data_IF_424705346892
#
_entry.id   IF_424705346892
#
_cell.length_a   1.000
_cell.length_b   1.000
_cell.length_c   1.000
_cell.angle_alpha   90.00
_cell.angle_beta   90.00
_cell.angle_gamma   90.00
#
_symmetry.space_group_name_H-M   'P 1'
#
loop_
_entity.id
_entity.type
_entity.pdbx_description
1 polymer ?
#
# COMPACT_ATOMS: atom_id res chain seq x y z
N UNK A 1 13.32 1.97 9.18
CA UNK A 1 12.94 0.29 9.22
C UNK A 1 13.63 -0.48 8.17
N UNK A 2 13.22 -2.00 8.92
CA UNK A 2 14.51 -3.32 8.02
C UNK A 2 14.41 -3.38 6.68
N UNK A 3 13.28 -2.99 6.01
CA UNK A 3 13.11 -3.40 4.44
C UNK A 3 12.91 -1.72 3.61
N UNK A 4 13.05 -1.79 2.62
CA UNK A 4 12.44 -0.58 1.51
C UNK A 4 12.01 -1.29 0.74
N UNK A 5 10.55 -0.80 0.60
CA UNK A 5 9.55 -1.24 -0.34
C UNK A 5 9.55 -0.65 -1.97
N UNK A 6 9.54 -1.95 -3.18
CA UNK A 6 9.32 -1.51 -3.83
C UNK A 6 7.95 -1.17 -4.16
N UNK A 7 8.25 0.05 -5.13
CA UNK A 7 6.85 0.23 -5.40
C UNK A 7 6.68 0.91 -6.78
N UNK A 8 5.49 1.05 -7.92
CA UNK A 8 5.35 1.83 -8.53
C UNK A 8 4.66 2.89 -8.69
N UNK A 9 4.91 4.21 -9.49
CA UNK A 9 4.64 5.53 -8.72
C UNK A 9 3.96 6.03 -10.07
N UNK A 10 2.58 6.17 -10.76
CA UNK A 10 2.20 7.49 -11.34
C UNK A 10 1.02 8.17 -11.15
N UNK A 11 1.29 9.53 -11.78
CA UNK A 11 0.09 10.06 -11.79
C UNK A 11 0.79 11.46 -11.00
N UNK A 12 -0.60 12.40 -10.72
CA UNK A 12 -0.51 13.04 -9.79
C UNK A 12 -1.93 13.39 -9.22
N UNK A 13 -1.81 14.82 -7.85
CA UNK A 13 -2.99 14.77 -7.02
C UNK A 13 -3.36 13.77 -5.38
N UNK A 14 -3.90 13.63 -5.20
CA UNK A 14 -4.16 12.88 -4.37
C UNK A 14 -3.42 11.45 -3.90
N UNK A 15 -3.07 11.40 -3.09
CA UNK A 15 -2.45 9.91 -3.11
C UNK A 15 -3.49 8.38 -2.97
N UNK A 16 -3.72 7.80 -3.99
CA UNK A 16 -4.21 6.72 -3.58
C UNK A 16 -3.27 5.35 -3.34
N UNK A 17 -3.39 4.19 -2.53
CA UNK A 17 -2.20 3.28 -2.42
C UNK A 17 -2.58 1.79 -2.75
N UNK A 18 -2.37 1.33 -3.59
CA UNK A 18 -3.07 -0.08 -3.95
C UNK A 18 -1.84 -1.10 -3.12
N UNK A 19 -2.79 -2.24 -2.76
CA UNK A 19 -2.25 -3.06 -1.95
C UNK A 19 -2.83 -4.79 -2.26
N UNK A 20 -1.68 -5.22 -2.98
CA UNK A 20 -2.11 -6.31 -3.66
C UNK A 20 -2.41 -7.44 -2.43
N UNK A 21 -3.43 -8.59 -2.79
CA UNK A 21 -3.32 -9.88 -2.35
C UNK A 21 -2.28 -10.74 -1.70
N UNK A 22 -2.15 -11.44 -1.10
CA UNK A 22 -1.37 -12.53 -0.40
C UNK A 22 -0.76 -13.27 -1.70
N UNK A 23 0.88 -13.27 -1.89
CA UNK A 23 1.07 -14.36 -3.21
C UNK A 23 1.39 -13.41 -4.43
N UNK A 24 0.88 -12.63 -4.27
CA UNK A 24 0.97 -11.46 -5.58
C UNK A 24 1.81 -10.51 -5.14
N UNK A 25 1.96 -9.56 -6.34
CA UNK A 25 2.87 -8.01 -6.11
C UNK A 25 2.00 -6.86 -6.79
N UNK A 26 2.49 -6.10 -7.27
CA UNK A 26 2.32 -4.33 -7.63
C UNK A 26 2.16 -4.82 -8.74
N UNK A 27 2.38 -5.42 -9.85
CA UNK A 27 1.92 -6.32 -11.08
C UNK A 27 0.52 -6.37 -11.40
N UNK A 28 0.02 -6.91 -10.25
CA UNK A 28 -1.52 -7.52 -9.98
C UNK A 28 -2.35 -6.48 -10.84
N UNK A 29 -1.86 -5.08 -10.45
CA UNK A 29 -2.98 -3.54 -10.70
C UNK A 29 -1.96 -2.57 -12.14
N UNK A 30 -1.66 -3.62 -12.98
CA UNK A 30 -0.86 -2.83 -14.00
C UNK A 30 -2.10 -2.34 -14.68
N UNK A 31 -2.97 -2.87 -15.01
CA UNK A 31 -4.28 -1.91 -15.75
C UNK A 31 -4.84 -1.27 -14.55
N UNK A 32 -5.40 -0.98 -13.86
CA UNK A 32 -5.21 0.14 -12.38
C UNK A 32 -4.44 1.15 -12.24
N UNK A 33 -3.70 0.91 -12.53
CA UNK A 33 -2.54 1.77 -12.13
C UNK A 33 -2.87 3.22 -13.57
N UNK A 34 -2.84 2.79 -14.32
CA UNK A 34 -2.85 3.46 -15.68
C UNK A 34 -4.38 4.44 -15.55
N UNK A 35 -5.42 3.96 -14.90
CA UNK A 35 -6.77 4.43 -14.87
C UNK A 35 -6.81 5.53 -13.77
N UNK A 36 -6.55 5.01 -12.33
CA UNK A 36 -5.87 5.88 -11.35
C UNK A 36 -5.08 6.80 -11.47
N UNK A 37 -4.14 6.84 -12.36
CA UNK A 37 -3.15 7.41 -12.66
C UNK A 37 -3.92 9.14 -13.05
N UNK A 38 -4.98 8.59 -13.95
CA UNK A 38 -5.38 10.18 -14.49
C UNK A 38 -6.23 10.80 -13.35
N UNK A 39 -6.11 10.60 -12.46
CA UNK A 39 -7.06 11.16 -10.97
C UNK A 39 -6.55 11.50 -9.83
N UNK A 40 -5.11 10.37 -9.48
CA UNK A 40 -4.82 10.02 -8.40
C UNK A 40 -2.83 10.31 -8.86
N UNK A 41 -2.60 10.27 -7.68
CA UNK A 41 -0.92 10.30 -7.77
C UNK A 41 -0.86 9.07 -6.77
N UNK A 42 -0.48 7.56 -7.74
CA UNK A 42 -0.62 6.11 -7.70
C UNK A 42 0.33 5.65 -6.95
N UNK A 43 0.30 4.73 -6.32
CA UNK A 43 1.76 4.42 -5.19
C UNK A 43 1.74 2.87 -5.42
N UNK A 44 1.69 1.58 -6.08
CA UNK A 44 1.21 0.19 -6.14
C UNK A 44 2.42 -0.38 -5.31
N UNK A 45 2.43 -0.68 -4.13
CA UNK A 45 3.58 -1.10 -3.38
C UNK A 45 3.52 -2.66 -3.40
N UNK A 46 4.72 -3.44 -3.30
CA UNK A 46 4.93 -4.38 -3.12
C UNK A 46 5.23 -4.70 -1.81
N UNK A 47 4.19 -5.30 -1.18
CA UNK A 47 4.66 -5.54 0.63
C UNK A 47 6.00 -6.72 1.04
N UNK A 48 5.49 -6.49 2.29
CA UNK A 48 7.05 -7.43 2.78
C UNK A 48 7.28 -8.70 2.01
N UNK A 49 7.91 -9.13 1.67
CA UNK A 49 8.56 -10.60 1.30
C UNK A 49 7.60 -10.72 -0.11
N UNK A 50 7.21 -10.28 -0.92
CA UNK A 50 6.49 -10.25 -2.09
C UNK A 50 7.54 -9.37 -2.95
N UNK A 51 7.18 -9.94 -4.47
CA UNK A 51 7.87 -9.21 -5.91
C UNK A 51 8.75 -8.76 -5.03
N UNK A 52 9.20 -7.46 -5.07
CA UNK A 52 10.30 -6.99 -5.28
C UNK A 52 11.00 -6.06 -3.73
N UNK A 53 9.97 -6.88 -2.89
CA UNK A 53 10.30 -6.48 -1.70
C UNK A 53 10.84 -7.14 -0.76
N UNK A 54 12.46 -6.48 -0.23
CA UNK A 54 12.54 -8.34 0.75
C UNK A 54 11.76 -8.49 1.55
N UNK A 55 11.88 -9.89 2.66
CA UNK A 55 11.32 -10.02 3.52
C UNK A 55 11.61 -9.59 4.95
N UNK A 56 12.99 -9.27 5.23
CA UNK A 56 13.52 -8.39 5.99
C UNK A 56 13.25 -9.40 7.36
N UNK A 57 13.37 -8.72 8.66
CA UNK A 57 13.90 -9.76 9.92
C UNK A 57 12.37 -9.59 10.86
N UNK A 58 11.43 -8.19 10.40
CA UNK A 58 10.29 -8.41 11.20
C UNK A 58 9.40 -9.31 10.76
N UNK A 59 8.70 -10.07 11.97
CA UNK A 59 7.30 -10.76 11.75
C UNK A 59 6.84 -10.72 10.64
N UNK A 60 6.15 -11.56 9.42
CA UNK A 60 5.47 -11.98 8.62
C UNK A 60 4.09 -12.24 9.07
N UNK A 61 2.85 -10.73 9.06
CA UNK A 61 1.86 -10.46 9.34
C UNK A 61 1.24 -9.35 8.82
N UNK A 62 -0.11 -9.29 8.98
CA UNK A 62 -0.89 -8.26 8.16
C UNK A 62 -0.48 -7.27 9.20
N UNK A 63 -0.34 -7.55 10.58
CA UNK A 63 -0.54 -6.38 11.77
C UNK A 63 1.52 -5.61 11.55
N UNK A 64 1.89 -6.57 11.33
CA UNK A 64 3.46 -5.88 10.40
C UNK A 64 3.42 -5.19 9.01
N UNK A 65 2.72 -5.44 8.13
CA UNK A 65 2.51 -5.13 6.95
C UNK A 65 1.68 -4.13 7.27
N UNK A 66 0.80 -3.44 8.47
CA UNK A 66 -0.38 -2.38 8.65
C UNK A 66 1.02 -1.41 9.05
N UNK A 67 2.10 -1.55 10.04
CA UNK A 67 2.99 -1.09 10.27
C UNK A 67 4.32 -0.47 9.19
N UNK A 68 4.21 -1.43 8.49
CA UNK A 68 5.02 -0.94 7.13
C UNK A 68 4.50 -0.16 6.24
N UNK A 69 3.01 -0.13 6.26
CA UNK A 69 2.66 0.72 5.51
C UNK A 69 2.95 2.11 5.94
N UNK A 70 2.45 2.45 7.31
CA UNK A 70 2.93 3.78 7.97
C UNK A 70 4.20 4.32 7.79
N UNK A 71 5.16 3.32 7.79
CA UNK A 71 6.66 3.69 7.80
C UNK A 71 6.54 4.52 6.00
N UNK A 72 6.15 3.84 5.38
CA UNK A 72 6.17 3.55 3.68
C UNK A 72 5.37 5.36 3.66
N UNK A 73 4.29 5.36 4.31
CA UNK A 73 3.64 7.08 4.20
C UNK A 73 4.81 8.33 4.88
N UNK A 74 5.42 7.56 5.72
CA UNK A 74 5.99 8.74 6.98
C UNK A 74 7.62 9.08 5.90
N UNK A 75 8.08 7.75 5.14
CA UNK A 75 9.19 7.98 4.33
C UNK A 75 8.70 8.81 3.23
N UNK A 76 7.51 8.67 2.51
CA UNK A 76 7.41 9.84 1.28
C UNK A 76 6.58 11.18 1.74
N UNK A 77 6.77 11.22 2.59
CA UNK A 77 5.36 12.24 3.28
C UNK A 77 4.19 12.42 2.95
N UNK A 78 3.65 10.99 3.01
CA UNK A 78 1.93 11.15 2.73
C UNK A 78 1.79 11.19 4.08
N UNK A 79 0.49 12.44 4.26
CA UNK A 79 -0.09 12.53 5.58
C UNK A 79 -1.38 11.81 5.54
N UNK A 80 -2.11 11.88 4.46
CA UNK A 80 -3.20 11.28 4.23
C UNK A 80 -3.95 10.50 2.97
N UNK A 81 -4.02 9.23 3.03
CA UNK A 81 -4.61 8.62 1.16
C UNK A 81 -5.48 7.96 1.20
N UNK A 82 -5.88 8.11 0.10
CA UNK A 82 -6.95 6.60 -0.33
C UNK A 82 -6.26 5.28 -0.38
N UNK A 83 -7.27 4.39 0.14
CA UNK A 83 -6.20 2.94 0.07
C UNK A 83 -7.16 2.04 -0.45
N UNK A 84 -6.95 1.33 -1.79
CA UNK A 84 -7.50 0.48 -2.29
C UNK A 84 -6.78 -1.09 -1.99
N UNK A 85 -7.42 -1.90 -1.61
CA UNK A 85 -6.85 -3.20 -1.12
C UNK A 85 -7.54 -4.51 -1.77
N UNK A 86 -7.47 -5.34 -2.18
CA UNK A 86 -7.03 -6.62 -2.71
C UNK A 86 -7.22 -7.96 -2.02
N UNK A 87 -8.23 -8.66 -1.47
CA UNK A 87 -7.73 -9.84 -0.52
C UNK A 87 -7.06 -9.16 0.57
N UNK A 88 -6.08 -9.71 0.87
CA UNK A 88 -5.26 -9.45 2.01
C UNK A 88 -4.96 -7.75 2.37
N UNK A 89 -4.63 -7.06 1.05
CA UNK A 89 -3.91 -6.08 1.15
C UNK A 89 -5.65 -5.11 1.52
N UNK A 90 -7.11 -6.18 1.56
CA UNK A 90 -8.30 -5.03 1.84
C UNK A 90 -7.86 -5.76 3.42
N UNK A 91 -7.40 -6.93 4.00
CA UNK A 91 -6.98 -6.85 5.78
C UNK A 91 -5.60 -5.23 6.21
N UNK A 92 -5.18 -5.15 5.55
CA UNK A 92 -3.88 -4.29 5.75
C UNK A 92 -4.36 -3.16 5.58
N UNK A 93 -5.64 -2.67 5.08
CA UNK A 93 -6.19 -1.90 4.72
C UNK A 93 -7.27 -1.19 5.51
N UNK A 94 -7.61 -2.67 6.41
CA UNK A 94 -8.57 -2.33 7.52
C UNK A 94 -7.98 -1.77 8.55
N UNK A 95 -7.43 -2.73 8.99
CA UNK A 95 -6.43 -3.04 9.85
C UNK A 95 -5.35 -1.11 9.93
N UNK A 96 -4.75 -1.09 9.06
CA UNK A 96 -4.06 0.08 9.00
C UNK A 96 -5.51 1.65 9.44
N UNK A 97 -6.73 1.65 8.51
CA UNK A 97 -7.43 2.47 9.18
C UNK A 97 -8.05 2.70 9.95
N UNK A 98 -8.18 1.75 10.86
CA UNK A 98 -8.79 1.38 12.83
C UNK A 98 -7.96 2.02 13.43
N UNK A 99 -5.97 1.84 12.87
CA UNK A 99 -5.01 2.22 13.75
C UNK A 99 -4.72 3.48 13.71
N UNK A 100 -4.73 4.22 12.14
CA UNK A 100 -4.70 5.20 12.08
C UNK A 100 -5.80 6.23 11.17
N UNK A 101 -7.18 6.39 11.49
CA UNK A 101 -8.20 6.88 10.60
C UNK A 101 -7.99 8.08 10.11
N UNK A 102 -6.83 8.97 10.74
CA UNK A 102 -6.51 10.80 10.65
C UNK A 102 -5.31 10.29 9.17
N UNK A 103 -4.92 8.86 9.13
CA UNK A 103 -4.22 9.20 7.78
C UNK A 103 -4.88 7.95 6.48
N UNK A 104 -6.14 7.88 6.64
CA UNK A 104 -7.16 7.59 5.74
C UNK A 104 -8.57 8.64 5.23
N UNK A 105 -7.72 8.83 4.09
CA UNK A 105 -9.24 9.68 3.22
C UNK A 105 -10.40 9.11 2.87
N UNK A 106 -10.19 7.77 2.22
CA UNK A 106 -10.88 6.64 2.01
C UNK A 106 -10.83 4.92 1.96
N UNK A 107 -11.21 3.89 2.34
CA UNK A 107 -10.97 3.08 2.79
C UNK A 107 -11.88 1.95 1.42
N UNK A 108 -10.91 1.64 0.38
CA UNK A 108 -11.77 0.46 -0.88
C UNK A 108 -11.43 -0.96 -0.78
N UNK A 109 -11.90 -1.71 -1.09
CA UNK A 109 -11.36 -3.22 -1.38
C UNK A 109 -12.55 -3.85 -2.17
N UNK A 110 -11.38 -4.81 -2.61
CA UNK A 110 -12.17 -5.42 -3.59
C UNK A 110 -12.37 -6.77 -3.22
#
# INVERSE_FOLDING_TARGET
MDIKHFYVEAGKGDPIILLHGNGENCDYFKGQIDEFAKYYHVYAIDTRGHGKTPRGDKPFTIRQFADDLLCFMNDHQIEKTNLLGFSDGGNISMIFAIQHPERVNRLMYS
#
